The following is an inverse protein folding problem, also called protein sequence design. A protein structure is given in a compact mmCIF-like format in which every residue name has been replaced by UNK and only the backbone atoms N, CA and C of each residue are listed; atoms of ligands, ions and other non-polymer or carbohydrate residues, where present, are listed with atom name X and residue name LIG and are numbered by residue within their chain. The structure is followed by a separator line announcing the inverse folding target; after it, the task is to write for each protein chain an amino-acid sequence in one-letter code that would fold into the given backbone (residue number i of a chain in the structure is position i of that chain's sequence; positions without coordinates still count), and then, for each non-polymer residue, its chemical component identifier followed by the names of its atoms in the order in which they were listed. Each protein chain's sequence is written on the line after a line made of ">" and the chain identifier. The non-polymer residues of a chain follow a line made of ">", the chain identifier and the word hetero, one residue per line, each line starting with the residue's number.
data_IF_164702966210
#
_entry.id   IF_164702966210
#
_cell.length_a   1.000
_cell.length_b   1.000
_cell.length_c   1.000
_cell.angle_alpha   90.00
_cell.angle_beta   90.00
_cell.angle_gamma   90.00
#
_symmetry.space_group_name_H-M   'P 1'
#
loop_
_entity.id
_entity.type
_entity.pdbx_description
1 polymer ?
#
# COMPACT_ATOMS: atom_id res chain seq x y z
N UNK A 1 -15.26 -21.28 -8.60
CA UNK A 1 -14.97 -19.76 -9.03
C UNK A 1 -16.56 -19.24 -9.10
N UNK A 2 -16.93 -18.25 -8.17
CA UNK A 2 -18.21 -17.48 -8.37
C UNK A 2 -18.49 -16.94 -9.45
N UNK A 3 -19.87 -17.05 -9.77
CA UNK A 3 -20.07 -15.94 -10.85
C UNK A 3 -20.67 -14.43 -10.36
N UNK A 4 -19.31 -13.79 -10.38
CA UNK A 4 -20.05 -12.38 -10.12
C UNK A 4 -20.30 -11.46 -11.06
N UNK A 5 -21.43 -10.84 -11.37
CA UNK A 5 -22.15 -9.78 -11.55
C UNK A 5 -21.26 -8.33 -11.48
N UNK A 6 -21.33 -7.47 -12.22
CA UNK A 6 -21.56 -6.06 -11.35
C UNK A 6 -22.19 -5.34 -10.68
N UNK A 7 -23.51 -5.86 -11.30
CA UNK A 7 -24.76 -5.39 -9.83
C UNK A 7 -24.32 -6.18 -8.78
N UNK A 8 -24.05 -7.63 -8.63
CA UNK A 8 -23.79 -8.19 -7.59
C UNK A 8 -22.57 -7.83 -6.82
N UNK A 9 -21.50 -7.34 -7.44
CA UNK A 9 -20.47 -6.76 -6.75
C UNK A 9 -20.81 -5.49 -6.32
N UNK A 10 -21.80 -4.51 -6.63
CA UNK A 10 -21.96 -3.18 -6.47
C UNK A 10 -22.89 -2.86 -5.16
N UNK A 11 -23.90 -4.33 -5.33
CA UNK A 11 -25.03 -4.29 -4.30
C UNK A 11 -24.45 -5.11 -2.67
N UNK A 12 -23.70 -6.45 -2.98
CA UNK A 12 -22.59 -6.33 -2.06
C UNK A 12 -21.34 -6.34 -1.00
N UNK A 13 -20.72 -5.28 -1.81
CA UNK A 13 -19.90 -5.01 -1.41
C UNK A 13 -19.38 -3.07 -1.25
N UNK A 14 -20.32 -2.86 -2.34
CA UNK A 14 -20.21 -0.95 -2.74
C UNK A 14 -19.33 -0.96 -3.44
N UNK A 15 -18.36 -1.98 -3.86
CA UNK A 15 -17.04 -1.41 -4.91
C UNK A 15 -17.57 -1.24 -5.79
N UNK A 16 -17.04 -0.08 -6.54
CA UNK A 16 -17.05 0.50 -7.87
C UNK A 16 -15.56 0.58 -8.95
N UNK A 17 -14.86 0.91 -8.44
CA UNK A 17 -13.52 0.96 -8.63
C UNK A 17 -12.27 0.39 -7.59
N UNK A 18 -11.41 -0.27 -8.47
CA UNK A 18 -10.07 -0.64 -8.08
C UNK A 18 -8.76 -0.11 -8.32
N UNK A 19 -7.78 0.71 -7.00
CA UNK A 19 -6.73 0.72 -7.77
C UNK A 19 -5.59 -0.64 -7.95
N UNK A 20 -4.78 -0.49 -8.81
CA UNK A 20 -3.93 -1.98 -9.32
C UNK A 20 -2.48 -0.86 -9.72
N UNK A 21 -1.40 -1.31 -8.56
CA UNK A 21 -0.40 -1.40 -8.91
C UNK A 21 0.17 -1.39 -9.98
N UNK A 22 1.33 -0.46 -10.69
CA UNK A 22 2.03 -0.80 -12.00
C UNK A 22 2.57 -1.91 -11.65
N UNK A 23 2.80 -2.59 -13.19
CA UNK A 23 4.11 -3.99 -12.89
C UNK A 23 5.55 -2.99 -12.98
N UNK A 24 6.09 -4.23 -11.52
CA UNK A 24 7.06 -4.07 -11.28
C UNK A 24 7.15 -2.95 -10.02
N UNK A 25 6.04 -2.31 -9.43
CA UNK A 25 6.06 -1.51 -8.72
C UNK A 25 5.80 -1.97 -7.72
N UNK A 26 6.13 -2.42 -6.06
CA UNK A 26 6.33 -3.29 -5.00
C UNK A 26 5.95 -2.69 -3.90
N UNK A 27 5.75 -3.14 -2.92
CA UNK A 27 5.26 -2.69 -1.79
C UNK A 27 5.82 -1.60 -0.69
N UNK A 28 7.51 -2.03 -0.55
CA UNK A 28 8.57 -0.86 -0.39
C UNK A 28 8.34 0.23 -1.10
N UNK A 29 8.25 0.41 -2.18
CA UNK A 29 7.95 1.62 -3.34
C UNK A 29 6.62 2.41 -3.04
N UNK A 30 5.35 1.87 -2.91
CA UNK A 30 4.50 2.82 -2.59
C UNK A 30 4.74 3.56 -0.75
N UNK A 31 5.41 2.28 -0.04
CA UNK A 31 5.60 2.84 1.08
C UNK A 31 6.42 4.01 1.64
N UNK A 32 7.41 3.89 0.89
CA UNK A 32 8.83 4.88 0.42
C UNK A 32 8.16 6.39 -0.40
N UNK A 33 6.90 6.17 -1.07
CA UNK A 33 6.66 7.45 -1.65
C UNK A 33 5.72 8.33 -1.26
N UNK A 34 4.87 7.15 -0.03
CA UNK A 34 4.43 7.75 1.38
C UNK A 34 4.88 8.47 2.29
N UNK A 35 6.05 7.66 2.40
CA UNK A 35 6.94 8.24 3.87
C UNK A 35 7.42 9.92 3.71
N UNK A 36 7.89 10.32 1.79
CA UNK A 36 8.84 11.30 1.32
C UNK A 36 7.42 12.26 1.55
N UNK A 37 6.27 12.01 1.05
CA UNK A 37 5.43 13.11 1.44
C UNK A 37 4.71 13.31 2.88
N UNK A 38 4.52 12.69 3.29
CA UNK A 38 4.70 12.76 5.21
C UNK A 38 5.78 13.05 5.74
N UNK A 39 7.41 13.35 4.98
CA UNK A 39 8.16 14.02 5.57
C UNK A 39 8.08 15.52 5.11
N UNK A 40 7.67 15.67 4.05
CA UNK A 40 7.51 16.90 3.39
C UNK A 40 6.08 17.84 3.91
N UNK A 41 5.21 16.72 4.54
CA UNK A 41 4.35 17.59 5.16
C UNK A 41 4.58 17.39 6.78
N UNK A 42 5.20 17.16 7.47
CA UNK A 42 5.75 16.96 8.46
C UNK A 42 6.74 18.21 9.18
N UNK A 43 7.54 18.44 8.17
CA UNK A 43 8.56 19.31 8.23
C UNK A 43 9.43 18.10 8.67
N UNK A 44 9.68 17.32 8.80
CA UNK A 44 10.88 16.61 9.99
C UNK A 44 11.82 15.94 9.19
N UNK A 45 12.68 15.81 9.62
CA UNK A 45 14.02 15.11 8.69
C UNK A 45 13.89 13.66 8.87
N UNK A 46 14.18 12.85 8.23
CA UNK A 46 14.43 11.43 8.21
C UNK A 46 15.20 10.87 9.28
N UNK A 47 16.30 11.64 9.83
CA UNK A 47 16.75 11.41 10.90
C UNK A 47 16.21 11.79 12.11
N UNK A 48 15.14 12.11 11.93
CA UNK A 48 14.28 12.43 13.40
C UNK A 48 13.25 11.31 13.69
N UNK A 49 13.36 9.92 12.69
CA UNK A 49 12.71 9.10 12.93
C UNK A 49 13.28 7.61 13.69
N UNK A 50 13.20 7.48 14.59
CA UNK A 50 13.48 6.20 15.53
C UNK A 50 13.10 4.62 15.05
N UNK A 51 11.94 4.84 14.90
CA UNK A 51 11.09 3.35 14.35
C UNK A 51 10.25 3.31 13.09
N UNK A 52 10.73 2.57 11.80
CA UNK A 52 9.68 2.56 10.72
C UNK A 52 9.06 1.08 11.07
N UNK A 53 7.48 1.13 11.05
CA UNK A 53 6.33 -0.04 10.92
C UNK A 53 5.71 0.28 9.54
N UNK A 54 6.28 -1.12 8.58
CA UNK A 54 5.14 -1.50 7.60
C UNK A 54 4.00 -2.76 8.22
N UNK A 55 2.86 -2.77 7.80
CA UNK A 55 1.83 -3.51 8.19
C UNK A 55 1.43 -4.02 6.74
N UNK A 56 1.84 -4.80 6.52
CA UNK A 56 1.57 -5.14 5.22
C UNK A 56 1.29 -7.13 5.50
N UNK A 57 0.40 -7.36 4.40
CA UNK A 57 0.35 -9.09 4.50
C UNK A 57 1.03 -9.39 2.88
N UNK A 58 1.69 -8.57 1.84
CA UNK A 58 1.97 -8.68 0.19
C UNK A 58 3.68 -8.15 0.60
N UNK A 59 4.94 -8.51 1.37
CA UNK A 59 5.81 -8.36 0.96
C UNK A 59 6.47 -8.27 0.21
N UNK A 60 7.77 -7.70 -0.06
CA UNK A 60 8.43 -7.74 -1.25
C UNK A 60 8.94 -9.01 -1.62
N UNK A 61 9.42 -9.34 -0.41
CA UNK A 61 10.31 -10.58 0.09
C UNK A 61 9.65 -11.37 1.58
N UNK A 62 9.43 -12.50 1.77
CA UNK A 62 8.65 -13.30 2.88
C UNK A 62 9.94 -13.42 3.77
N UNK A 63 11.00 -13.16 3.95
CA UNK A 63 12.52 -13.15 4.69
C UNK A 63 12.98 -11.59 3.98
N UNK A 64 13.40 -10.59 4.90
CA UNK A 64 14.16 -9.69 4.50
C UNK A 64 12.67 -8.29 5.05
N UNK A 65 12.68 -7.42 5.68
CA UNK A 65 11.79 -6.56 5.95
C UNK A 65 12.00 -5.49 4.92
N UNK A 66 10.68 -5.19 4.71
CA UNK A 66 10.08 -4.17 3.54
C UNK A 66 10.32 -2.76 3.88
N UNK A 67 10.67 -2.61 6.00
CA UNK A 67 10.97 -1.57 5.97
C UNK A 67 13.04 -1.42 6.34
#
# INVERSE_FOLDING_TARGET
>A
MVDTSDEWIQSRTGIKERRLVEKGEATSDMAANIANQLLEKSGKLPEDIDVIIIATCTPDMMVVATA
#
